data_IF_245103908429
#
_entry.id   IF_245103908429
#
_cell.length_a   1.000
_cell.length_b   1.000
_cell.length_c   1.000
_cell.angle_alpha   90.00
_cell.angle_beta   90.00
_cell.angle_gamma   90.00
#
_symmetry.space_group_name_H-M   'P 1'
#
loop_
_entity.id
_entity.type
_entity.pdbx_description
1 polymer ?
#
# COMPACT_ATOMS: atom_id res chain seq x y z
N UNK A 1 4.10 -26.66 -13.48
CA UNK A 1 4.31 -24.99 -13.56
C UNK A 1 5.86 -24.21 -12.65
N UNK A 2 5.95 -24.02 -13.68
CA UNK A 2 7.47 -23.60 -13.05
C UNK A 2 8.07 -22.30 -12.26
N UNK A 3 8.98 -22.53 -11.31
CA UNK A 3 9.21 -21.54 -10.46
C UNK A 3 10.02 -20.42 -10.87
N UNK A 4 9.67 -20.38 -12.16
CA UNK A 4 10.74 -19.55 -13.26
C UNK A 4 10.54 -17.85 -13.44
N UNK A 5 8.74 -18.01 -12.64
CA UNK A 5 8.13 -16.71 -12.82
C UNK A 5 8.25 -15.40 -11.92
N UNK A 6 8.45 -16.14 -10.87
CA UNK A 6 9.11 -15.56 -9.64
C UNK A 6 10.63 -15.29 -9.05
N UNK A 7 10.98 -14.23 -9.16
CA UNK A 7 12.29 -13.79 -8.81
C UNK A 7 12.68 -13.68 -7.35
N UNK A 8 12.49 -14.38 -6.05
CA UNK A 8 12.76 -14.50 -4.74
C UNK A 8 14.25 -13.92 -4.46
N UNK A 9 13.85 -12.31 -4.07
CA UNK A 9 15.33 -11.64 -3.50
C UNK A 9 15.42 -11.73 -2.27
N UNK A 10 14.65 -12.47 -1.29
CA UNK A 10 14.73 -13.21 -0.23
C UNK A 10 15.16 -11.11 0.48
N UNK A 11 13.78 -10.44 0.83
CA UNK A 11 13.86 -9.73 1.21
C UNK A 11 13.74 -9.97 2.97
N UNK A 12 15.12 -8.96 3.44
CA UNK A 12 15.39 -9.35 5.20
C UNK A 12 13.64 -8.47 5.76
N UNK A 13 12.61 -9.41 5.82
CA UNK A 13 11.71 -9.15 6.25
C UNK A 13 12.23 -8.80 7.73
N UNK A 14 11.80 -7.41 8.49
CA UNK A 14 12.00 -7.22 9.95
C UNK A 14 11.40 -8.75 10.78
N UNK A 15 11.95 -9.26 11.56
CA UNK A 15 11.24 -10.62 12.56
C UNK A 15 9.83 -9.50 13.32
N UNK A 16 8.96 -10.21 13.06
CA UNK A 16 7.77 -9.55 13.55
C UNK A 16 7.80 -9.92 15.41
N UNK A 17 8.28 -10.89 15.44
CA UNK A 17 8.66 -10.99 17.21
C UNK A 17 8.97 -9.50 17.95
N UNK A 18 10.72 -9.21 17.27
CA UNK A 18 11.22 -7.81 17.55
C UNK A 18 10.33 -6.84 17.57
N UNK A 19 10.30 -6.66 16.11
CA UNK A 19 9.13 -5.24 15.89
C UNK A 19 8.21 -4.94 16.98
N UNK A 20 7.29 -6.21 17.29
CA UNK A 20 6.19 -5.95 18.00
C UNK A 20 6.63 -5.69 19.78
N UNK A 21 7.57 -6.00 20.07
CA UNK A 21 8.50 -5.55 21.28
C UNK A 21 9.10 -4.64 21.33
N UNK A 22 9.59 -3.80 20.44
CA UNK A 22 10.10 -2.71 20.19
C UNK A 22 8.98 -1.71 20.43
N UNK A 23 7.50 -2.12 19.65
CA UNK A 23 6.47 -1.20 19.23
C UNK A 23 6.06 -0.84 20.31
N UNK A 24 5.38 -2.67 21.10
CA UNK A 24 4.48 -2.29 22.17
C UNK A 24 5.16 -2.01 23.59
N UNK A 25 6.36 -1.81 23.63
CA UNK A 25 7.36 -1.18 24.76
C UNK A 25 7.78 0.75 25.08
N UNK A 26 7.16 0.72 23.65
CA UNK A 26 7.44 2.07 23.38
C UNK A 26 6.57 3.06 24.43
N UNK A 27 7.10 4.41 24.92
CA UNK A 27 5.79 5.08 25.61
C UNK A 27 4.45 5.55 24.79
N UNK A 28 4.54 5.86 23.72
CA UNK A 28 3.39 5.51 22.53
C UNK A 28 3.55 4.05 21.78
N UNK A 29 2.77 3.45 22.09
CA UNK A 29 2.38 1.94 21.30
C UNK A 29 2.03 1.98 20.04
N UNK A 30 2.84 1.12 19.38
CA UNK A 30 2.29 1.14 17.92
C UNK A 30 3.09 -0.17 17.23
N UNK A 31 2.28 -0.81 16.13
CA UNK A 31 2.51 -1.95 15.42
C UNK A 31 2.52 -1.41 13.98
N UNK A 32 3.52 -1.62 13.13
CA UNK A 32 4.21 -1.13 12.08
C UNK A 32 2.66 -1.51 11.04
N UNK A 33 2.26 -1.13 9.73
CA UNK A 33 1.10 -1.79 9.05
C UNK A 33 1.23 -2.92 8.54
N UNK A 34 2.40 -3.15 7.95
CA UNK A 34 3.29 -4.12 7.38
C UNK A 34 2.40 -5.64 7.56
N UNK A 35 2.38 -5.86 9.18
CA UNK A 35 1.92 -6.52 10.06
C UNK A 35 0.71 -6.88 10.00
N UNK A 36 -0.19 -6.47 9.31
CA UNK A 36 -1.49 -6.72 9.03
C UNK A 36 -1.38 -8.09 7.94
N UNK A 37 -0.62 -7.93 6.80
CA UNK A 37 -0.92 -8.33 5.77
C UNK A 37 -0.03 -10.34 5.99
N UNK A 38 -0.59 -10.96 6.94
CA UNK A 38 -1.11 -12.16 7.02
C UNK A 38 -1.48 -13.20 6.17
N UNK A 39 -1.82 -14.38 5.91
CA UNK A 39 -3.48 -15.00 5.37
C UNK A 39 -4.13 -14.15 5.35
N UNK A 40 -4.33 -14.80 6.61
CA UNK A 40 -5.76 -13.76 7.30
C UNK A 40 -6.34 -12.30 7.02
N UNK A 41 -5.26 -11.85 6.79
CA UNK A 41 -5.15 -10.40 7.09
C UNK A 41 -5.26 -9.88 5.28
N UNK A 42 -4.37 -10.39 4.65
CA UNK A 42 -4.99 -10.41 3.29
C UNK A 42 -6.16 -11.02 2.71
N UNK A 43 -7.07 -11.83 3.37
CA UNK A 43 -8.40 -11.60 2.63
C UNK A 43 -9.05 -11.04 3.64
N UNK A 44 -8.94 -10.59 4.59
CA UNK A 44 -10.04 -9.28 5.42
C UNK A 44 -9.65 -8.29 4.36
N UNK A 45 -8.62 -7.78 3.86
CA UNK A 45 -8.49 -6.84 2.94
C UNK A 45 -8.78 -7.15 1.36
N UNK A 46 -8.71 -7.96 1.17
CA UNK A 46 -9.72 -8.14 -0.17
C UNK A 46 -11.31 -7.93 0.00
N UNK A 47 -11.99 -8.24 1.53
CA UNK A 47 -13.39 -7.91 1.65
C UNK A 47 -13.38 -6.51 2.13
N UNK A 48 -12.49 -5.67 2.71
CA UNK A 48 -12.43 -4.23 2.12
C UNK A 48 -13.08 -3.45 1.41
N UNK A 49 -12.18 -4.27 0.16
CA UNK A 49 -12.11 -3.28 -1.01
C UNK A 49 -13.10 -3.45 -1.66
N UNK A 50 -13.79 -4.67 -1.18
CA UNK A 50 -15.55 -4.71 -1.67
C UNK A 50 -16.37 -3.95 -1.37
N UNK A 51 -16.41 -3.52 -0.26
CA UNK A 51 -17.32 -2.66 1.09
C UNK A 51 -17.68 -1.25 0.02
N UNK A 52 -19.18 -1.60 -0.13
CA UNK A 52 -19.30 -0.20 -0.62
C UNK A 52 -18.95 1.00 0.18
N UNK A 53 -18.50 1.24 1.44
CA UNK A 53 -17.80 2.62 2.74
C UNK A 53 -16.56 2.62 2.00
N UNK A 54 -15.50 1.69 1.10
CA UNK A 54 -14.26 1.33 1.14
C UNK A 54 -14.30 1.83 -0.37
N UNK A 55 -14.67 3.10 -0.92
CA UNK A 55 -14.43 3.96 -1.73
C UNK A 55 -13.35 3.79 -2.83
N UNK A 56 -12.17 3.73 -2.71
CA UNK A 56 -10.77 4.05 -2.94
C UNK A 56 -10.40 3.04 -3.65
N UNK A 57 -10.80 1.89 -3.99
CA UNK A 57 -10.14 0.91 -4.66
C UNK A 57 -11.08 0.81 -6.02
N UNK A 58 -12.71 1.08 -6.07
CA UNK A 58 -13.10 1.35 -7.09
C UNK A 58 -12.86 2.91 -7.73
N UNK A 59 -12.74 3.72 -6.86
CA UNK A 59 -12.72 5.26 -7.69
C UNK A 59 -11.24 4.75 -8.53
N UNK A 60 -10.34 3.97 -7.93
CA UNK A 60 -9.08 4.51 -8.70
C UNK A 60 -9.09 3.31 -9.91
N UNK A 61 -9.66 2.54 -9.93
CA UNK A 61 -10.04 1.72 -10.87
C UNK A 61 -10.96 2.21 -12.31
N UNK A 62 -11.86 2.94 -11.49
CA UNK A 62 -12.76 3.34 -12.11
C UNK A 62 -12.25 4.48 -13.12
N UNK A 63 -11.17 5.49 -12.50
CA UNK A 63 -10.67 6.37 -13.12
C UNK A 63 -9.08 5.70 -14.12
N UNK A 64 -8.43 4.67 -13.95
CA UNK A 64 -7.67 3.70 -14.53
C UNK A 64 -8.28 3.56 -16.10
N UNK A 65 -9.99 3.17 -16.03
CA UNK A 65 -10.78 2.80 -17.10
C UNK A 65 -11.08 3.69 -17.93
N UNK A 66 -11.92 4.81 -16.93
CA UNK A 66 -11.92 6.15 -17.66
C UNK A 66 -11.24 7.42 -18.06
N UNK A 67 -9.75 6.96 -17.71
CA UNK A 67 -8.56 7.86 -18.57
C UNK A 67 -7.50 7.03 -18.96
N UNK A 68 -8.15 6.16 -19.63
CA UNK A 68 -7.33 4.87 -20.49
C UNK A 68 -6.93 5.96 -21.26
N UNK A 69 -7.24 6.58 -22.15
CA UNK A 69 -6.81 6.94 -23.57
C UNK A 69 -6.04 8.36 -23.34
N UNK A 70 -6.10 9.31 -22.12
CA UNK A 70 -5.39 9.73 -21.55
C UNK A 70 -3.73 9.24 -21.46
N UNK A 71 -3.73 7.96 -20.63
CA UNK A 71 -2.85 7.32 -19.89
C UNK A 71 -2.57 6.80 -20.91
N UNK A 72 -2.86 6.41 -21.97
CA UNK A 72 -2.56 5.69 -23.74
C UNK A 72 -1.23 6.73 -24.08
N UNK A 73 -2.29 7.96 -24.49
CA UNK A 73 -1.04 9.34 -24.82
C UNK A 73 0.02 9.51 -23.94
N UNK A 74 -0.08 9.88 -22.68
CA UNK A 74 1.05 10.44 -21.97
C UNK A 74 1.64 9.21 -21.65
N UNK A 75 1.74 8.53 -21.88
CA UNK A 75 2.70 6.72 -21.79
C UNK A 75 3.08 5.86 -22.90
N UNK A 76 2.93 6.46 -23.98
CA UNK A 76 2.84 5.80 -25.50
C UNK A 76 4.24 5.04 -25.71
N UNK A 77 5.20 5.80 -24.54
CA UNK A 77 6.49 5.58 -25.23
C UNK A 77 6.97 4.70 -24.34
N UNK A 78 6.68 4.09 -22.97
CA UNK A 78 6.78 3.16 -22.07
C UNK A 78 6.74 1.64 -22.55
N UNK A 79 7.86 1.02 -22.69
CA UNK A 79 8.14 -0.36 -22.61
C UNK A 79 7.92 -1.52 -21.69
N UNK A 80 8.35 -1.11 -20.26
CA UNK A 80 8.15 -1.82 -18.97
C UNK A 80 7.91 -0.79 -17.99
N UNK A 81 7.35 -1.79 -17.50
CA UNK A 81 6.59 -1.07 -16.08
C UNK A 81 6.82 -2.02 -14.68
N UNK A 82 7.23 -1.45 -14.12
CA UNK A 82 6.79 -2.32 -12.33
C UNK A 82 6.39 -1.53 -11.32
N UNK A 83 5.13 -2.30 -10.82
CA UNK A 83 4.73 -2.07 -9.57
C UNK A 83 4.56 -2.20 -8.34
N UNK A 84 4.90 -1.28 -7.35
CA UNK A 84 5.48 -1.75 -6.00
C UNK A 84 4.17 -1.71 -5.24
N UNK A 85 3.98 -3.41 -4.49
CA UNK A 85 2.83 -3.58 -4.27
C UNK A 85 1.60 -4.24 -4.93
N UNK A 86 2.03 -5.00 -5.48
CA UNK A 86 0.95 -5.22 -6.88
C UNK A 86 -0.19 -6.23 -6.33
N UNK A 87 -0.26 -6.87 -5.01
CA UNK A 87 -1.07 -7.45 -4.16
C UNK A 87 -1.70 -8.57 -5.33
N UNK A 88 -3.00 -8.58 -5.43
CA UNK A 88 -3.83 -9.20 -6.44
C UNK A 88 -4.00 -9.27 -7.94
N UNK A 89 -3.10 -8.07 -8.43
CA UNK A 89 -3.34 -7.66 -9.77
C UNK A 89 -4.56 -7.06 -10.44
N UNK A 90 -5.02 -6.94 -10.00
CA UNK A 90 -6.38 -6.26 -10.78
C UNK A 90 -6.66 -5.30 -10.90
N UNK A 91 -5.54 -4.21 -10.40
CA UNK A 91 -5.27 -2.82 -11.12
C UNK A 91 -4.67 -3.25 -11.89
N UNK A 92 -3.43 -3.88 -11.94
CA UNK A 92 -2.60 -4.04 -13.06
C UNK A 92 -3.01 -4.21 -14.71
N UNK A 93 -4.01 -4.98 -14.44
CA UNK A 93 -5.03 -5.74 -15.52
C UNK A 93 -5.62 -4.39 -16.33
N UNK A 94 -6.41 -3.33 -15.35
CA UNK A 94 -6.83 -2.13 -16.35
C UNK A 94 -6.03 -1.45 -16.22
N UNK A 95 -4.62 -1.01 -16.13
CA UNK A 95 -3.71 -0.29 -16.38
C UNK A 95 -2.80 -0.75 -17.68
N UNK A 96 -2.81 -1.87 -18.08
CA UNK A 96 -1.89 -2.88 -18.74
C UNK A 96 -2.51 -2.40 -20.05
N UNK A 97 -4.06 -2.33 -20.08
CA UNK A 97 -4.41 -2.18 -21.27
C UNK A 97 -4.26 -0.50 -21.63
N UNK A 98 -3.81 0.21 -20.91
CA UNK A 98 -3.74 1.91 -21.21
C UNK A 98 -2.55 2.21 -22.01
N UNK A 99 -1.62 1.09 -21.72
CA UNK A 99 0.31 1.12 -21.91
C UNK A 99 0.25 0.30 -23.76
N UNK A 100 -0.13 0.77 -24.62
CA UNK A 100 0.25 0.35 -26.09
C UNK A 100 1.58 -0.56 -26.49
N UNK A 101 2.67 0.52 -25.70
CA UNK A 101 3.66 -0.11 -26.32
C UNK A 101 4.45 -0.84 -25.31
N UNK A 102 3.85 -1.61 -24.12
CA UNK A 102 4.07 -2.05 -23.19
C UNK A 102 4.67 -3.71 -23.77
N UNK A 103 6.05 -4.34 -23.27
CA UNK A 103 6.46 -5.39 -23.76
C UNK A 103 6.48 -6.21 -22.38
N UNK A 104 7.44 -5.92 -20.85
CA UNK A 104 7.18 -5.98 -20.13
C UNK A 104 6.67 -5.52 -18.98
N UNK A 105 6.17 -6.19 -17.43
CA UNK A 105 5.16 -6.02 -16.27
C UNK A 105 5.71 -6.69 -15.06
N UNK A 106 6.27 -6.32 -14.57
CA UNK A 106 6.78 -7.10 -13.24
C UNK A 106 5.92 -6.41 -11.89
N UNK A 107 5.58 -7.39 -10.95
CA UNK A 107 4.67 -7.45 -10.22
C UNK A 107 5.81 -7.52 -8.88
N UNK A 108 5.94 -6.07 -8.32
CA UNK A 108 6.51 -6.56 -6.84
C UNK A 108 5.67 -6.39 -5.60
N UNK A 109 6.14 -6.99 -5.01
CA UNK A 109 5.59 -7.51 -3.59
C UNK A 109 6.27 -8.44 -2.33
N UNK A 110 5.87 -8.58 -1.49
CA UNK A 110 6.70 -9.29 -0.36
C UNK A 110 6.17 -10.71 0.62
N UNK A 111 4.74 -11.12 -0.60
CA UNK A 111 4.08 -12.02 -0.57
C UNK A 111 4.14 -12.76 -1.56
N UNK A 112 4.78 -13.92 -1.94
CA UNK A 112 4.93 -14.76 -3.17
C UNK A 112 3.58 -15.28 -3.47
N UNK A 113 2.94 -16.06 -2.44
CA UNK A 113 1.62 -15.98 -2.95
C UNK A 113 0.81 -15.12 -3.54
N UNK A 114 0.14 -14.40 -2.91
CA UNK A 114 -0.02 -13.27 -3.60
C UNK A 114 0.74 -13.00 -5.38
N UNK A 115 1.76 -12.71 -5.40
CA UNK A 115 3.11 -13.01 -6.36
C UNK A 115 1.90 -13.98 -7.74
N UNK A 116 2.06 -15.25 -7.17
CA UNK A 116 1.65 -16.20 -8.13
C UNK A 116 0.69 -15.97 -8.46
N UNK A 117 -0.54 -15.62 -7.59
CA UNK A 117 -1.94 -15.73 -8.42
C UNK A 117 -2.05 -14.41 -9.59
N UNK A 118 -1.26 -13.60 -8.92
CA UNK A 118 -1.64 -12.43 -9.82
C UNK A 118 -0.85 -12.53 -11.21
N UNK A 119 0.77 -13.20 -11.16
CA UNK A 119 1.22 -13.38 -12.80
C UNK A 119 0.77 -14.43 -13.23
N UNK A 120 -0.10 -15.43 -12.63
CA UNK A 120 -0.66 -16.40 -13.52
C UNK A 120 -1.82 -15.95 -14.25
N UNK A 121 -2.58 -14.63 -13.27
CA UNK A 121 -3.41 -14.11 -14.03
C UNK A 121 -3.48 -13.24 -14.90
N UNK A 122 -2.45 -12.66 -14.99
CA UNK A 122 -2.19 -11.44 -16.22
C UNK A 122 -1.47 -12.58 -17.05
N UNK A 123 -0.41 -12.95 -17.14
CA UNK A 123 0.19 -13.60 -18.25
C UNK A 123 -1.36 -14.61 -19.45
N UNK A 124 -1.97 -15.26 -18.47
CA UNK A 124 -3.53 -15.36 -19.04
C UNK A 124 -4.04 -14.45 -19.93
N UNK A 125 -4.07 -13.25 -19.62
CA UNK A 125 -4.85 -12.26 -19.82
C UNK A 125 -4.25 -11.37 -21.21
N UNK A 126 -2.86 -11.29 -20.96
CA UNK A 126 -1.68 -10.60 -21.88
C UNK A 126 -0.51 -11.58 -22.14
N UNK A 127 -1.03 -12.46 -22.87
CA UNK A 127 0.21 -13.35 -23.40
C UNK A 127 1.25 -13.02 -24.43
N UNK A 128 0.96 -12.12 -24.81
CA UNK A 128 2.03 -11.01 -25.96
C UNK A 128 2.90 -10.08 -24.44
N UNK A 129 2.81 -10.17 -23.39
CA UNK A 129 3.39 -8.92 -22.26
C UNK A 129 4.09 -9.89 -21.87
N UNK A 130 5.54 -9.84 -21.88
CA UNK A 130 6.72 -10.26 -20.39
C UNK A 130 6.35 -9.97 -19.25
N UNK A 131 5.47 -10.95 -18.29
CA UNK A 131 4.90 -11.18 -16.71
C UNK A 131 6.09 -11.44 -16.00
N UNK A 132 6.46 -10.76 -14.80
CA UNK A 132 7.44 -11.54 -14.07
C UNK A 132 6.72 -10.87 -12.49
N UNK A 133 6.75 -11.64 -11.59
CA UNK A 133 6.85 -11.96 -9.96
C UNK A 133 8.23 -11.42 -9.68
N UNK A 134 8.24 -10.57 -8.81
CA UNK A 134 9.58 -10.32 -8.04
C UNK A 134 9.07 -10.33 -6.17
N UNK A 135 9.54 -11.04 -5.40
CA UNK A 135 9.18 -11.13 -3.64
C UNK A 135 10.40 -9.84 -3.73
N UNK A 136 9.91 -8.86 -3.17
CA UNK A 136 11.34 -8.30 -2.79
C UNK A 136 10.40 -7.21 -1.54
N UNK A 137 10.79 -6.51 -0.90
CA UNK A 137 10.69 -5.06 0.40
C UNK A 137 11.00 -3.43 -1.20
N UNK A 138 10.15 -3.11 -1.62
CA UNK A 138 10.65 -2.11 -2.74
C UNK A 138 10.38 -0.79 -1.49
N UNK A 139 10.40 -0.91 -0.54
CA UNK A 139 10.30 0.46 0.31
C UNK A 139 12.15 0.41 0.35
N UNK A 140 12.96 -0.83 0.54
CA UNK A 140 14.50 -0.93 0.41
C UNK A 140 15.07 0.13 -0.67
N UNK A 141 15.79 0.81 -0.91
CA UNK A 141 16.16 1.40 -1.82
C UNK A 141 17.70 0.28 -2.39
N UNK A 142 18.15 -0.24 -1.61
CA UNK A 142 19.05 -1.22 -2.11
C UNK A 142 18.41 -2.63 -3.06
N UNK A 143 17.51 -2.63 -2.88
CA UNK A 143 16.37 -3.67 -3.27
C UNK A 143 15.45 -3.33 -4.70
N UNK A 144 15.26 -1.93 -5.00
CA UNK A 144 14.76 -1.51 -5.71
C UNK A 144 14.99 -2.08 -7.36
N UNK A 145 13.60 -3.56 -7.25
CA UNK A 145 14.07 -3.80 -8.64
C UNK A 145 13.58 -2.64 -10.05
N UNK A 146 14.56 -3.17 -11.05
CA UNK A 146 13.59 -1.54 -11.86
C UNK A 146 13.38 -2.40 -13.52
N UNK A 147 13.70 -4.06 -13.67
CA UNK A 147 13.58 -4.42 -14.56
C UNK A 147 15.15 -4.26 -15.31
N UNK A 148 14.86 -5.52 -16.87
CA UNK A 148 16.04 -5.50 -17.52
C UNK A 148 15.66 -4.68 -18.64
N UNK A 149 14.82 -3.90 -18.93
CA UNK A 149 14.56 -3.65 -20.32
C UNK A 149 15.07 -2.16 -20.71
N UNK A 150 16.18 -2.04 -22.04
CA UNK A 150 16.35 -0.86 -22.14
C UNK A 150 15.58 0.24 -22.49
N UNK A 151 14.45 0.28 -22.89
CA UNK A 151 13.42 0.66 -22.95
C UNK A 151 12.85 2.02 -22.03
N UNK A 152 12.13 2.71 -22.07
CA UNK A 152 11.65 3.79 -21.24
C UNK A 152 10.73 2.85 -19.79
N UNK A 153 11.03 3.43 -18.61
CA UNK A 153 10.21 2.44 -17.41
C UNK A 153 8.72 3.31 -16.74
N UNK A 154 7.97 2.76 -16.43
CA UNK A 154 6.97 3.35 -15.84
C UNK A 154 7.00 2.86 -14.41
N UNK A 155 7.29 3.24 -13.54
CA UNK A 155 7.02 2.60 -11.89
C UNK A 155 5.81 3.02 -11.84
N UNK A 156 4.87 1.85 -11.00
CA UNK A 156 3.35 1.86 -10.66
C UNK A 156 3.54 1.81 -9.25
N UNK A 157 2.50 3.04 -8.52
CA UNK A 157 2.42 2.59 -7.15
C UNK A 157 1.05 3.29 -7.07
N UNK A 158 -0.04 2.34 -6.93
CA UNK A 158 -1.30 2.01 -7.04
C UNK A 158 -2.09 2.21 -5.16
N UNK A 159 -2.95 2.41 -5.09
CA UNK A 159 -3.61 1.99 -3.79
C UNK A 159 -3.76 3.08 -2.57
N UNK A 160 -3.17 4.45 -2.92
CA UNK A 160 -2.41 5.25 -2.19
C UNK A 160 -2.49 4.74 -1.05
N UNK A 161 -0.62 3.93 -1.12
CA UNK A 161 -0.15 3.25 -0.30
C UNK A 161 0.40 4.14 0.20
N UNK A 162 1.63 5.04 -0.85
CA UNK A 162 1.96 5.96 -0.09
C UNK A 162 1.46 6.82 1.29
N UNK A 163 0.09 7.12 1.45
CA UNK A 163 -0.49 7.64 2.57
C UNK A 163 -0.41 6.94 3.77
N UNK A 164 0.57 5.80 3.84
CA UNK A 164 0.63 4.70 4.78
C UNK A 164 2.20 5.59 5.87
N UNK A 165 2.96 6.21 5.05
CA UNK A 165 3.97 6.48 5.18
C UNK A 165 4.06 7.77 5.44
N UNK A 166 4.78 8.23 7.02
CA UNK A 166 5.35 9.49 7.04
C UNK A 166 5.18 10.61 5.89
N UNK A 167 4.79 11.64 6.14
CA UNK A 167 5.25 13.02 4.73
C UNK A 167 6.75 12.73 4.68
N UNK A 168 7.48 12.90 5.20
CA UNK A 168 8.94 12.92 5.00
C UNK A 168 9.19 11.37 4.43
N UNK A 169 9.37 10.14 5.13
CA UNK A 169 9.13 9.26 4.22
C UNK A 169 8.74 8.69 3.10
N UNK A 170 7.66 9.78 2.64
CA UNK A 170 7.34 9.55 1.10
C UNK A 170 8.01 10.20 0.55
N UNK A 171 8.23 11.80 0.92
CA UNK A 171 9.45 12.54 -0.26
C UNK A 171 10.61 11.53 -0.50
N UNK A 172 11.22 10.86 0.87
CA UNK A 172 12.46 9.91 0.98
C UNK A 172 12.45 8.93 -0.37
N UNK A 173 10.85 8.10 -0.46
CA UNK A 173 10.78 7.06 -1.05
C UNK A 173 10.74 7.78 -2.43
N UNK A 174 9.69 9.04 -2.63
CA UNK A 174 9.85 9.53 -4.29
C UNK A 174 11.57 9.55 -5.02
N UNK A 175 12.16 10.49 -3.75
CA UNK A 175 13.26 10.64 -4.18
C UNK A 175 14.49 9.25 -4.43
N UNK A 176 14.36 8.27 -3.96
CA UNK A 176 14.87 7.48 -4.20
C UNK A 176 14.51 6.90 -5.49
N UNK A 177 12.91 6.66 -5.73
CA UNK A 177 12.27 6.39 -7.36
C UNK A 177 13.21 7.10 -8.20
N UNK A 178 13.11 8.60 -7.90
CA UNK A 178 13.71 9.26 -9.29
C UNK A 178 15.00 9.09 -9.05
N UNK A 179 16.07 9.09 -8.49
CA UNK A 179 17.14 8.31 -8.38
C UNK A 179 18.13 7.07 -8.85
N UNK A 180 16.94 6.09 -9.02
CA UNK A 180 16.69 5.16 -9.50
C UNK A 180 16.45 4.92 -10.96
N UNK A 181 15.52 6.18 -11.94
CA UNK A 181 15.22 6.14 -12.44
C UNK A 181 16.32 6.57 -13.70
N UNK A 182 15.83 6.55 -15.59
CA UNK A 182 16.60 7.05 -16.05
C UNK A 182 15.96 8.40 -16.64
N UNK A 183 16.82 9.54 -17.46
CA UNK A 183 15.91 10.52 -18.08
C UNK A 183 14.69 10.00 -19.12
N UNK A 184 13.21 10.62 -18.64
CA UNK A 184 12.48 10.40 -19.68
C UNK A 184 11.53 8.84 -18.73
N UNK A 185 11.88 8.49 -18.23
CA UNK A 185 11.11 7.38 -17.35
C UNK A 185 10.03 8.36 -16.28
N UNK A 186 8.82 7.28 -16.12
CA UNK A 186 7.79 7.86 -15.27
C UNK A 186 7.72 7.46 -14.25
N UNK A 187 6.89 8.13 -13.50
CA UNK A 187 6.15 7.50 -12.16
C UNK A 187 4.52 7.73 -12.44
N UNK A 188 3.82 7.07 -11.76
CA UNK A 188 2.37 6.79 -11.91
C UNK A 188 1.86 6.58 -10.50
N UNK A 189 1.09 7.29 -9.98
CA UNK A 189 1.11 7.10 -8.60
C UNK A 189 -0.50 7.24 -8.01
N UNK A 190 -1.35 6.28 -7.65
CA UNK A 190 -2.59 6.75 -7.00
C UNK A 190 -2.71 7.12 -5.75
N UNK A 191 -3.50 8.20 -5.25
CA UNK A 191 -3.52 9.13 -4.38
C UNK A 191 -5.00 9.61 -3.97
N UNK A 192 -5.02 9.21 -2.64
CA UNK A 192 -6.48 9.76 -2.18
C UNK A 192 -6.47 10.75 -1.62
N UNK A 193 -7.56 11.70 -1.86
CA UNK A 193 -7.60 13.18 -1.94
C UNK A 193 -7.86 13.80 -0.53
N UNK A 194 -7.94 14.40 -0.08
CA UNK A 194 -9.05 15.24 1.28
C UNK A 194 -10.41 15.23 0.57
N UNK A 195 -11.19 14.80 1.68
CA UNK A 195 -12.37 15.10 0.71
C UNK A 195 -13.34 15.46 2.79
N UNK A 196 -14.56 15.71 2.62
CA UNK A 196 -15.38 15.03 3.90
C UNK A 196 -15.13 13.91 4.82
N UNK A 197 -15.12 14.57 6.25
CA UNK A 197 -14.51 13.44 6.92
C UNK A 197 -15.00 12.15 7.65
N UNK A 198 -16.72 12.47 7.05
CA UNK A 198 -17.71 11.34 7.23
C UNK A 198 -17.40 10.59 6.28
N UNK A 199 -16.98 10.71 4.88
CA UNK A 199 -16.62 9.88 4.08
C UNK A 199 -15.27 8.82 4.19
N UNK A 200 -14.32 9.59 4.15
CA UNK A 200 -13.12 9.41 5.04
C UNK A 200 -13.20 8.36 6.01
N UNK A 201 -13.76 8.41 7.42
CA UNK A 201 -13.99 7.96 8.30
C UNK A 201 -15.15 6.66 8.16
N UNK A 202 -16.26 6.45 7.59
CA UNK A 202 -16.87 5.16 6.98
C UNK A 202 -16.08 4.36 6.14
N UNK A 203 -14.80 4.90 5.76
CA UNK A 203 -14.80 3.83 4.94
C UNK A 203 -13.24 3.18 5.55
N UNK A 204 -13.23 3.51 7.16
CA UNK A 204 -12.37 3.04 7.85
C UNK A 204 -13.16 2.49 8.64
N UNK A 205 -14.34 2.57 9.32
CA UNK A 205 -15.49 2.08 10.16
C UNK A 205 -16.68 1.82 9.67
N UNK A 206 -16.30 0.46 8.72
CA UNK A 206 -17.64 -0.08 8.27
C UNK A 206 -18.78 -0.32 8.57
N UNK A 207 -19.57 -0.64 8.52
CA UNK A 207 -20.98 -1.07 9.08
C UNK A 207 -21.19 -2.77 8.81
N UNK A 208 -20.30 -3.54 8.51
CA UNK A 208 -20.04 -4.43 8.54
C UNK A 208 -18.82 -4.93 9.66
N UNK A 209 -18.06 -4.34 10.16
CA UNK A 209 -16.94 -4.82 11.06
C UNK A 209 -15.77 -5.03 10.26
N UNK A 210 -15.71 -5.19 9.16
CA UNK A 210 -14.43 -5.90 8.29
C UNK A 210 -13.19 -5.49 8.46
N UNK A 211 -13.43 -3.80 8.45
CA UNK A 211 -12.19 -2.92 9.10
C UNK A 211 -11.72 -3.54 10.20
N UNK A 212 -12.56 -3.48 11.06
CA UNK A 212 -12.30 -3.61 12.75
C UNK A 212 -11.64 -5.06 12.50
N UNK A 213 -12.34 -6.17 12.00
CA UNK A 213 -11.77 -7.46 12.33
C UNK A 213 -10.14 -7.69 11.40
N UNK A 214 -9.96 -6.38 10.44
CA UNK A 214 -8.56 -6.34 9.68
C UNK A 214 -7.48 -6.04 10.82
N UNK A 215 -8.33 -4.59 11.56
CA UNK A 215 -7.10 -3.98 12.43
C UNK A 215 -7.30 -5.15 14.09
N UNK A 216 -8.08 -6.04 14.56
CA UNK A 216 -7.83 -7.03 15.01
C UNK A 216 -7.35 -8.26 14.94
N UNK A 217 -7.15 -8.48 13.75
CA UNK A 217 -5.86 -9.76 13.59
C UNK A 217 -5.00 -9.31 13.87
N UNK A 218 -4.12 -8.51 13.92
CA UNK A 218 -3.23 -7.93 14.67
C UNK A 218 -2.67 -8.74 16.35
N UNK A 219 -4.23 -8.03 16.73
CA UNK A 219 -3.61 -9.07 18.19
C UNK A 219 -4.23 -10.54 18.09
N UNK A 220 -4.59 -11.63 17.02
CA UNK A 220 -4.43 -12.83 16.96
C UNK A 220 -3.26 -13.41 16.52
N UNK A 221 -2.86 -12.53 15.25
CA UNK A 221 -1.38 -12.84 14.81
C UNK A 221 0.06 -12.52 16.23
N UNK A 222 -0.33 -12.05 17.16
CA UNK A 222 0.44 -11.76 18.66
C UNK A 222 0.07 -12.89 19.55
N UNK A 223 -0.80 -13.38 19.65
CA UNK A 223 -1.45 -14.78 20.40
C UNK A 223 -0.89 -15.64 20.20
N UNK A 224 -0.90 -16.29 18.53
CA UNK A 224 -0.72 -17.31 17.28
C UNK A 224 1.42 -16.93 17.83
N UNK A 225 1.60 -16.19 17.49
CA UNK A 225 3.32 -16.06 17.10
C UNK A 225 3.88 -16.06 18.70
N UNK A 226 3.70 -15.43 19.51
CA UNK A 226 4.35 -15.61 20.65
C UNK A 226 3.20 -16.59 21.98
N UNK A 227 2.56 -17.45 21.28
CA UNK A 227 1.27 -18.38 21.84
C UNK A 227 1.20 -18.01 23.60
N UNK A 228 0.57 -16.65 23.26
CA UNK A 228 -0.11 -16.14 24.74
C UNK A 228 -1.90 -15.79 24.60
N UNK A 229 -2.47 -15.75 25.94
CA UNK A 229 -3.10 -15.55 25.61
C UNK A 229 -3.85 -14.38 26.18
N UNK A 230 -4.56 -13.52 25.27
CA UNK A 230 -5.35 -12.34 25.53
C UNK A 230 -6.76 -12.78 26.01
N UNK A 231 -7.30 -12.52 26.15
CA UNK A 231 -8.91 -12.67 26.14
C UNK A 231 -9.98 -12.02 25.64
N UNK A 232 -10.71 -12.12 24.75
CA UNK A 232 -11.50 -11.45 23.59
C UNK A 232 -12.34 -10.23 24.59
N UNK A 233 -12.43 -8.79 23.29
CA UNK A 233 -12.73 -7.96 24.04
C UNK A 233 -11.87 -7.30 24.60
N UNK A 234 -10.61 -7.36 24.94
CA UNK A 234 -9.32 -6.40 25.56
C UNK A 234 -8.98 -5.62 24.71
N UNK A 235 -9.24 -6.13 22.97
CA UNK A 235 -8.69 -4.94 22.28
C UNK A 235 -10.25 -4.26 21.87
N UNK A 236 -10.46 -3.12 21.35
CA UNK A 236 -11.80 -3.16 20.22
C UNK A 236 -11.09 -1.40 19.12
N UNK A 237 -11.34 -1.68 17.56
CA UNK A 237 -11.23 -1.01 16.80
C UNK A 237 -11.26 0.54 16.97
N UNK A 238 -10.91 0.81 16.71
CA UNK A 238 -10.76 2.73 16.28
C UNK A 238 -10.35 3.51 15.31
N UNK A 239 -10.83 4.13 13.90
CA UNK A 239 -10.84 5.01 13.37
C UNK A 239 -11.27 6.37 13.03
N UNK A 240 -10.07 6.84 13.21
CA UNK A 240 -10.85 8.66 12.65
C UNK A 240 -9.83 9.15 11.81
N UNK A 241 -10.54 10.17 11.05
CA UNK A 241 -9.99 11.36 10.57
C UNK A 241 -9.11 12.53 11.60
N UNK A 242 -7.68 12.54 11.30
CA UNK A 242 -7.07 13.66 12.05
C UNK A 242 -6.79 14.55 11.17
N UNK A 243 -7.69 15.74 11.62
CA UNK A 243 -7.64 17.06 10.85
C UNK A 243 -6.50 18.04 10.26
N UNK A 244 -6.18 18.21 11.99
CA UNK A 244 -4.71 18.70 12.06
C UNK A 244 -3.76 18.18 11.01
N UNK A 245 -3.71 16.81 11.09
CA UNK A 245 -2.47 16.57 10.27
C UNK A 245 -3.09 15.87 9.05
N UNK A 246 -4.51 15.44 8.54
CA UNK A 246 -5.17 15.48 7.58
C UNK A 246 -4.50 13.75 6.91
N UNK A 247 -5.14 12.65 7.79
CA UNK A 247 -4.66 11.50 7.82
C UNK A 247 -5.92 10.84 8.61
N UNK A 248 -6.13 9.49 8.44
CA UNK A 248 -6.96 8.44 9.24
C UNK A 248 -5.63 8.18 10.10
N UNK A 249 -6.46 7.61 11.16
CA UNK A 249 -5.59 7.27 11.69
C UNK A 249 -6.17 5.54 12.62
N UNK A 250 -5.73 4.68 12.38
CA UNK A 250 -6.39 3.24 13.20
C UNK A 250 -5.51 3.00 14.42
N UNK A 251 -6.46 2.56 15.48
CA UNK A 251 -5.70 2.17 16.48
C UNK A 251 -6.63 0.85 17.15
N UNK A 252 -5.86 0.33 18.51
CA UNK A 252 -6.55 -0.99 18.74
C UNK A 252 -6.33 -0.08 20.70
N UNK A 253 -7.55 -0.22 20.81
CA UNK A 253 -7.76 0.41 22.45
C UNK A 253 -8.50 -0.42 22.99
N UNK A 254 -7.57 -0.20 24.12
CA UNK A 254 -7.21 -1.46 25.24
C UNK A 254 -8.74 -0.78 25.85
N UNK A 255 -9.50 -2.07 26.48
CA UNK A 255 -10.82 -1.68 27.42
C UNK A 255 -10.87 -1.77 28.82
N UNK A 256 -9.63 -2.53 29.12
CA UNK A 256 -9.10 -2.64 30.88
C UNK A 256 -7.78 -2.76 31.13
N UNK A 257 -7.75 -2.44 32.21
CA UNK A 257 -6.53 -2.61 32.43
C UNK A 257 -5.83 -4.13 32.53
N UNK A 258 -4.93 -4.36 31.67
CA UNK A 258 -4.19 -5.68 31.17
C UNK A 258 -2.61 -5.76 30.98
N UNK A 259 -2.22 -6.80 31.59
CA UNK A 259 -0.66 -7.58 30.73
C UNK A 259 -0.75 -8.80 30.48
N UNK A 260 0.75 -8.42 29.72
CA UNK A 260 1.20 -10.09 29.02
C UNK A 260 2.94 -10.07 28.79
N UNK A 261 2.67 -11.21 28.99
CA UNK A 261 4.21 -11.78 28.71
C UNK A 261 4.90 -12.26 27.54
N UNK A 262 5.29 -11.40 27.11
CA UNK A 262 6.10 -11.84 25.31
C UNK A 262 7.55 -11.83 25.80
N UNK A 263 7.93 -12.82 25.14
CA UNK A 263 9.73 -13.35 25.24
C UNK A 263 10.19 -12.61 26.36
N UNK A 264 9.67 -13.10 27.63
CA UNK A 264 10.16 -12.56 28.78
C UNK A 264 9.81 -11.08 29.29
N UNK A 265 9.39 -10.26 28.21
CA UNK A 265 9.31 -9.24 28.90
C UNK A 265 7.21 -8.88 28.81
N UNK A 266 6.86 -7.86 30.33
CA UNK A 266 5.93 -7.88 30.39
C UNK A 266 5.62 -6.47 29.77
N UNK A 267 4.37 -6.29 29.26
CA UNK A 267 3.91 -5.15 28.39
C UNK A 267 2.65 -5.14 29.22
N UNK A 268 2.59 -3.89 29.34
CA UNK A 268 1.12 -3.39 30.61
C UNK A 268 0.06 -2.53 29.26
N UNK A 269 -0.84 -2.46 29.37
CA UNK A 269 -1.31 -1.61 28.94
C UNK A 269 -2.73 -1.29 30.16
N UNK A 270 -2.88 0.06 30.18
CA UNK A 270 -3.95 0.52 30.87
C UNK A 270 -5.65 0.60 29.63
N UNK A 271 -6.43 0.75 31.02
CA UNK A 271 -8.21 1.01 29.78
C UNK A 271 -7.73 2.32 29.31
N UNK A 272 -8.08 2.63 27.81
CA UNK A 272 -7.97 3.75 27.49
C UNK A 272 -6.51 3.86 27.11
N UNK A 273 -5.98 2.80 26.72
CA UNK A 273 -4.40 3.18 26.15
C UNK A 273 -4.94 2.74 24.98
N UNK A 274 -4.06 3.18 24.04
CA UNK A 274 -3.94 2.98 22.42
C UNK A 274 -3.17 1.98 21.61
N UNK A 275 -2.64 1.31 20.71
CA UNK A 275 -1.67 0.91 19.74
C UNK A 275 -2.33 1.55 18.93
N UNK A 276 -1.29 2.50 18.02
CA UNK A 276 -1.29 2.86 17.05
C UNK A 276 -0.71 1.99 15.62
N UNK A 277 -2.14 1.83 14.81
CA UNK A 277 -1.64 0.43 13.93
C UNK A 277 -1.59 1.13 12.52
N UNK A 278 -2.28 2.22 11.91
CA UNK A 278 -2.24 2.66 10.76
C UNK A 278 -1.71 4.52 10.77
N UNK A 279 -1.63 4.86 9.27
CA UNK A 279 -1.52 6.48 8.89
C UNK A 279 -2.02 5.89 7.68
N UNK A 280 -3.05 6.89 7.16
CA UNK A 280 -3.27 6.96 5.82
C UNK A 280 -3.60 8.71 5.53
N UNK A 281 -2.58 8.89 4.83
CA UNK A 281 -2.46 10.43 4.63
C UNK A 281 -3.77 10.51 3.19
N UNK A 282 -4.24 11.91 3.77
CA UNK A 282 -4.53 12.43 2.37
C UNK A 282 -4.38 13.75 2.27
N UNK A 283 -4.41 13.78 0.95
CA UNK A 283 -3.28 15.05 0.26
C UNK A 283 -4.62 15.92 -0.47
N UNK A 284 -4.27 17.62 -0.56
CA UNK A 284 -4.76 18.16 -1.69
C UNK A 284 -3.77 18.00 -2.93
N UNK A 285 -4.16 18.05 -4.09
CA UNK A 285 -3.78 18.60 -5.16
C UNK A 285 -2.08 19.49 -5.39
N UNK A 286 -2.12 20.45 -4.85
CA UNK A 286 -1.26 21.08 -4.43
C UNK A 286 -0.01 20.87 -3.39
N UNK A 287 -0.68 20.33 -2.08
CA UNK A 287 0.26 19.20 -1.34
C UNK A 287 1.11 18.03 -2.20
N UNK A 288 0.30 17.28 -2.85
CA UNK A 288 1.11 16.17 -3.98
C UNK A 288 1.87 16.72 -5.17
N UNK A 289 1.55 17.93 -5.43
CA UNK A 289 2.40 18.06 -6.20
C UNK A 289 3.96 18.69 -5.80
N UNK A 290 3.52 19.50 -4.85
CA UNK A 290 4.46 20.16 -3.74
C UNK A 290 5.75 18.47 -3.38
N UNK A 291 5.08 18.06 -2.93
CA UNK A 291 5.98 16.26 -2.63
C UNK A 291 6.93 15.94 -3.84
N UNK A 292 5.70 15.79 -5.09
CA UNK A 292 7.08 15.45 -6.73
C UNK A 292 7.58 16.27 -6.99
N UNK A 293 7.72 17.36 -6.64
CA UNK A 293 8.24 18.76 -7.03
C UNK A 293 10.07 18.24 -6.37
N UNK A 294 9.41 18.21 -4.79
CA UNK A 294 10.54 18.16 -3.94
C UNK A 294 11.28 17.18 -4.48
N UNK A 295 10.81 15.68 -4.59
CA UNK A 295 11.19 14.48 -5.02
C UNK A 295 11.83 14.42 -6.45
N UNK A 296 12.19 15.58 -7.18
CA UNK A 296 13.21 15.60 -8.67
C UNK A 296 11.74 15.29 -9.31
N UNK A 297 10.77 15.72 -9.44
CA UNK A 297 9.53 15.31 -10.45
C UNK A 297 8.65 16.45 -10.54
N UNK A 298 9.10 17.56 -11.38
CA UNK A 298 8.53 19.05 -11.33
C UNK A 298 7.46 18.67 -12.39
N UNK A 299 6.08 19.23 -12.29
CA UNK A 299 5.42 19.66 -13.57
C UNK A 299 4.77 18.21 -13.45
N UNK A 300 3.97 17.60 -12.34
CA UNK A 300 3.30 16.02 -12.80
C UNK A 300 1.86 16.81 -13.70
N UNK A 301 1.42 15.57 -14.23
CA UNK A 301 0.32 15.62 -14.54
C UNK A 301 -0.74 15.23 -13.99
N UNK A 302 -2.35 15.29 -13.63
CA UNK A 302 -3.11 14.71 -12.99
C UNK A 302 -4.35 14.21 -13.31
N UNK A 303 -4.98 13.19 -13.42
CA UNK A 303 -5.62 12.70 -13.78
C UNK A 303 -6.93 12.40 -12.67
N UNK A 304 -7.83 12.89 -12.39
CA UNK A 304 -9.22 12.77 -11.19
C UNK A 304 -10.51 12.51 -11.34
N UNK A 305 -11.25 11.46 -10.57
CA UNK A 305 -12.21 10.87 -11.02
C UNK A 305 -13.39 12.70 -10.37
N UNK A 306 -14.37 12.51 -11.16
CA UNK A 306 -15.68 13.17 -10.96
C UNK A 306 -15.75 13.93 -9.97
N UNK A 307 -15.83 13.54 -8.91
CA UNK A 307 -16.00 13.68 -7.48
C UNK A 307 -14.93 14.48 -6.54
N UNK A 308 -13.53 14.32 -7.48
CA UNK A 308 -12.11 14.57 -6.83
C UNK A 308 -12.39 14.22 -5.74
N UNK A 309 -13.12 12.87 -5.60
CA UNK A 309 -12.31 11.84 -4.60
C UNK A 309 -10.82 11.44 -4.50
N UNK A 310 -10.19 10.99 -5.72
CA UNK A 310 -8.99 10.17 -5.88
C UNK A 310 -8.41 10.56 -7.39
N UNK A 311 -7.14 10.84 -7.30
CA UNK A 311 -6.08 11.16 -8.32
C UNK A 311 -5.09 10.39 -8.55
N UNK A 312 -4.62 10.12 -9.70
CA UNK A 312 -3.59 9.98 -10.24
C UNK A 312 -2.67 10.84 -10.86
N UNK A 313 -1.50 10.85 -10.39
CA UNK A 313 -0.30 11.75 -10.77
C UNK A 313 0.91 11.11 -11.79
N UNK A 314 0.93 11.47 -12.67
CA UNK A 314 1.81 11.00 -13.65
C UNK A 314 3.12 11.68 -14.17
N UNK A 315 4.23 11.62 -13.20
CA UNK A 315 5.43 12.32 -13.83
C UNK A 315 6.96 12.03 -14.02
N UNK A 316 7.22 12.42 -14.90
CA UNK A 316 9.02 11.72 -15.53
C UNK A 316 9.85 12.36 -15.09
N UNK A 317 10.64 12.16 -14.89
CA UNK A 317 12.54 11.92 -14.67
C UNK A 317 13.03 13.09 -15.69
N UNK A 318 13.30 14.18 -15.55
CA UNK A 318 13.47 15.57 -16.24
C UNK A 318 14.96 15.03 -17.07
#
# INVERSE_FOLDING_TARGET
MTDGDILDLKPDLPDFRKEILKGLQSPSKWIHPKFFYDTNGSLLFDKITELPEYYQTRTENSLLIEKCESLSILLKDIESAVELGAGNGQKSFSLIKCLPGLKEYSLLDISISSLKGAVDYLKTAYPHIEIHGVCTDYLNPETMYMGDSTGKILIVFLGSTIGNMEKRDSINFLTSCNESMSRGDAILIGVDMKKDKAVLESAYNDSSGITARFNLNLIERIKREFCVSIPDGTFVHKAFYNEDIGRIEMHLVCTRDFSMTLDGAIIRFFKGEEIHTENSYKYTPDEFTEMLSIAGFPNPERLTDTRGYYSIFIARKP
#
